data_IF_689120949677
#
_entry.id   IF_689120949677
#
_cell.length_a   1.000
_cell.length_b   1.000
_cell.length_c   1.000
_cell.angle_alpha   90.00
_cell.angle_beta   90.00
_cell.angle_gamma   90.00
#
_symmetry.space_group_name_H-M   'P 1'
#
loop_
_entity.id
_entity.type
_entity.pdbx_description
1 polymer ?
#
# COMPACT_ATOMS: atom_id res chain seq x y z
N UNK A 1 8.37 64.89 -10.39
CA UNK A 1 9.22 65.02 -11.51
C UNK A 1 9.94 63.26 -11.80
N UNK A 2 9.41 62.30 -12.05
CA UNK A 2 9.03 61.86 -13.60
C UNK A 2 9.98 61.74 -13.87
N UNK A 3 9.78 60.01 -13.98
CA UNK A 3 10.09 59.42 -15.32
C UNK A 3 9.65 57.72 -14.71
N UNK A 4 8.50 57.26 -16.01
CA UNK A 4 7.79 56.37 -16.20
C UNK A 4 8.41 55.39 -16.74
N UNK A 5 8.58 53.91 -16.86
CA UNK A 5 9.14 52.81 -17.39
C UNK A 5 7.78 52.32 -17.68
N UNK A 6 7.51 51.62 -19.02
CA UNK A 6 6.65 50.99 -19.87
C UNK A 6 6.31 49.77 -19.55
N UNK A 7 5.22 49.28 -18.81
CA UNK A 7 4.75 47.21 -19.07
C UNK A 7 4.84 47.02 -20.67
N UNK A 8 4.78 46.25 -21.16
CA UNK A 8 4.81 45.76 -22.72
C UNK A 8 3.41 44.97 -22.67
N UNK A 9 2.39 45.18 -23.18
CA UNK A 9 1.19 44.36 -23.51
C UNK A 9 1.21 42.84 -24.03
N UNK A 10 0.04 42.52 -23.74
CA UNK A 10 0.17 41.07 -24.01
C UNK A 10 -0.39 40.60 -25.87
N UNK A 11 0.16 39.86 -26.94
CA UNK A 11 0.12 39.67 -28.03
C UNK A 11 -1.33 38.29 -28.49
N UNK A 12 -1.95 39.03 -28.85
CA UNK A 12 -3.66 38.31 -29.55
C UNK A 12 -3.19 37.70 -30.51
N UNK A 13 -3.69 35.82 -30.72
CA UNK A 13 -3.26 35.42 -31.85
C UNK A 13 -3.36 33.77 -31.52
N UNK A 14 -4.63 33.35 -32.06
CA UNK A 14 -5.66 33.15 -33.25
C UNK A 14 -6.23 31.52 -32.97
N UNK A 15 -7.64 31.92 -32.91
CA UNK A 15 -8.64 30.77 -32.79
C UNK A 15 -8.84 29.96 -34.45
N UNK A 16 -8.24 28.97 -34.83
CA UNK A 16 -8.44 28.10 -35.62
C UNK A 16 -9.55 27.13 -35.78
N UNK A 17 -10.92 27.25 -35.65
CA UNK A 17 -11.58 25.99 -36.16
C UNK A 17 -10.50 25.40 -37.38
N UNK A 18 -11.23 23.71 -37.03
CA UNK A 18 -11.47 23.23 -38.49
C UNK A 18 -12.14 21.94 -38.61
N UNK A 19 -12.92 21.75 -39.42
CA UNK A 19 -14.32 21.11 -39.49
C UNK A 19 -14.50 19.72 -39.40
N UNK A 20 -15.39 19.11 -39.37
CA UNK A 20 -16.47 17.82 -39.35
C UNK A 20 -15.64 17.12 -41.32
N UNK A 21 -15.41 16.00 -41.29
CA UNK A 21 -15.80 14.80 -42.28
C UNK A 21 -14.65 13.94 -42.40
N UNK A 22 -15.08 13.00 -41.99
CA UNK A 22 -15.36 11.78 -43.19
C UNK A 22 -16.19 10.56 -42.71
N UNK A 23 -17.13 10.37 -43.81
CA UNK A 23 -18.02 8.84 -43.97
C UNK A 23 -17.05 8.07 -44.35
N UNK A 24 -17.41 6.80 -44.16
CA UNK A 24 -17.79 5.69 -44.94
C UNK A 24 -16.86 5.26 -45.43
N UNK A 25 -16.54 3.56 -45.18
CA UNK A 25 -16.49 2.31 -45.89
C UNK A 25 -16.82 1.12 -45.21
N UNK A 26 -17.95 0.98 -45.85
CA UNK A 26 -18.67 -0.72 -45.26
C UNK A 26 -17.57 -1.70 -46.37
N UNK A 27 -17.40 -2.42 -45.80
CA UNK A 27 -16.99 -3.81 -46.57
C UNK A 27 -17.45 -4.83 -46.04
N UNK A 28 -18.09 -6.24 -46.41
CA UNK A 28 -19.17 -7.47 -45.98
C UNK A 28 -17.44 -8.57 -45.77
N UNK A 29 -17.72 -9.08 -45.17
CA UNK A 29 -17.87 -10.53 -45.03
C UNK A 29 -17.53 -11.65 -46.01
N UNK A 30 -16.70 -12.83 -45.77
CA UNK A 30 -17.14 -13.99 -45.57
C UNK A 30 -16.91 -14.81 -44.87
N UNK A 31 -18.37 -15.55 -44.64
CA UNK A 31 -18.12 -16.99 -43.47
C UNK A 31 -17.01 -18.11 -44.25
N UNK A 32 -16.15 -18.64 -43.69
CA UNK A 32 -16.08 -20.24 -44.10
C UNK A 32 -15.32 -20.96 -42.22
N UNK A 33 -16.41 -21.71 -42.21
CA UNK A 33 -16.68 -22.62 -41.87
C UNK A 33 -15.46 -23.90 -41.47
N UNK A 34 -16.13 -24.58 -40.39
CA UNK A 34 -14.99 -26.29 -40.58
C UNK A 34 -14.20 -26.68 -39.56
N UNK A 35 -14.82 -27.19 -38.75
CA UNK A 35 -13.49 -27.84 -38.07
C UNK A 35 -13.58 -28.79 -36.69
N UNK A 36 -15.26 -29.55 -35.93
CA UNK A 36 -14.53 -30.46 -35.01
C UNK A 36 -14.25 -31.19 -35.63
N UNK A 37 -13.34 -31.75 -34.20
CA UNK A 37 -12.79 -33.32 -33.79
C UNK A 37 -11.86 -33.07 -32.53
N UNK A 38 -12.79 -33.67 -31.54
CA UNK A 38 -12.83 -35.09 -31.65
C UNK A 38 -11.59 -35.29 -30.76
N UNK A 39 -11.40 -35.52 -29.10
CA UNK A 39 -11.12 -36.28 -28.12
C UNK A 39 -9.58 -36.57 -28.04
N UNK A 40 -9.00 -36.58 -26.81
CA UNK A 40 -8.48 -37.73 -26.20
C UNK A 40 -8.37 -37.40 -24.65
N UNK A 41 -8.71 -38.36 -23.56
CA UNK A 41 -8.91 -38.60 -22.63
C UNK A 41 -7.44 -39.33 -22.28
N UNK A 42 -6.50 -39.28 -21.22
CA UNK A 42 -5.90 -40.32 -21.19
C UNK A 42 -5.88 -39.92 -19.10
N UNK A 43 -6.63 -40.76 -18.69
CA UNK A 43 -6.74 -41.20 -17.00
C UNK A 43 -6.06 -42.44 -16.86
N UNK A 44 -5.73 -42.48 -15.61
CA UNK A 44 -4.80 -43.79 -15.20
C UNK A 44 -3.10 -43.61 -15.13
N UNK A 45 -2.66 -43.90 -13.98
CA UNK A 45 -3.19 -44.21 -12.36
C UNK A 45 -1.65 -43.82 -11.85
N UNK A 46 -1.34 -44.28 -10.29
CA UNK A 46 -0.56 -43.74 -9.33
C UNK A 46 0.37 -44.92 -9.13
N UNK A 47 1.75 -44.60 -8.13
CA UNK A 47 1.98 -45.54 -7.27
C UNK A 47 3.19 -44.41 -6.10
N UNK A 48 2.43 -44.49 -5.11
CA UNK A 48 2.93 -45.27 -4.08
C UNK A 48 4.56 -45.57 -3.88
N UNK A 49 4.75 -45.37 -2.36
CA UNK A 49 5.92 -45.45 -1.81
C UNK A 49 7.29 -44.43 -1.57
N UNK A 50 7.20 -44.39 -0.35
CA UNK A 50 7.28 -44.29 1.45
C UNK A 50 8.78 -43.41 1.88
N UNK A 51 8.26 -43.01 3.16
CA UNK A 51 8.69 -44.26 4.46
C UNK A 51 9.45 -43.45 5.50
N UNK A 52 8.84 -43.17 6.24
CA UNK A 52 8.79 -43.25 8.02
C UNK A 52 10.30 -42.22 8.30
N UNK A 53 10.02 -42.27 9.56
CA UNK A 53 11.23 -42.06 10.84
C UNK A 53 11.88 -40.83 10.87
N UNK A 54 11.66 -40.17 12.31
CA UNK A 54 11.38 -40.87 13.63
C UNK A 54 12.30 -40.04 14.95
N UNK A 55 12.00 -39.83 15.79
CA UNK A 55 12.47 -39.23 16.67
C UNK A 55 12.47 -38.00 17.29
N UNK A 56 12.04 -37.46 18.70
CA UNK A 56 11.80 -38.19 19.93
C UNK A 56 12.97 -37.44 20.69
N UNK A 57 12.82 -36.63 21.35
CA UNK A 57 13.30 -36.83 22.67
C UNK A 57 14.12 -35.29 23.89
N UNK A 58 13.48 -35.22 24.65
CA UNK A 58 13.77 -35.17 26.12
C UNK A 58 14.94 -33.54 26.37
N UNK A 59 14.88 -33.05 27.48
CA UNK A 59 13.90 -32.99 28.69
C UNK A 59 14.74 -31.91 29.99
N UNK A 60 14.42 -32.45 30.39
CA UNK A 60 14.97 -31.12 32.07
C UNK A 60 14.45 -30.08 32.13
N UNK A 61 13.80 -28.88 33.34
CA UNK A 61 13.93 -29.65 34.50
C UNK A 61 13.96 -28.57 35.65
N UNK A 62 13.19 -27.97 36.89
CA UNK A 62 12.46 -28.82 37.66
C UNK A 62 12.01 -27.36 38.55
N UNK A 63 10.71 -27.66 39.26
CA UNK A 63 10.67 -27.65 41.04
C UNK A 63 11.38 -26.57 41.90
N UNK A 64 10.48 -26.09 42.71
CA UNK A 64 9.15 -26.51 43.67
C UNK A 64 9.55 -25.72 44.50
N UNK A 65 8.33 -25.85 45.80
CA UNK A 65 8.13 -25.49 47.12
C UNK A 65 8.63 -24.24 48.20
N UNK A 66 7.65 -23.17 48.08
CA UNK A 66 6.34 -23.30 49.70
C UNK A 66 7.51 -23.88 50.58
N UNK A 67 7.21 -22.45 51.77
CA UNK A 67 7.33 -22.99 53.08
C UNK A 67 6.28 -21.78 53.73
N UNK A 68 5.17 -21.40 54.16
CA UNK A 68 4.39 -21.38 55.82
C UNK A 68 5.78 -20.91 56.91
N UNK A 69 4.87 -20.30 57.57
CA UNK A 69 3.16 -20.18 58.73
C UNK A 69 3.96 -19.39 59.39
N UNK A 70 3.70 -18.46 60.53
CA UNK A 70 3.11 -18.42 61.99
C UNK A 70 2.79 -17.05 62.46
N UNK A 71 1.88 -16.46 62.95
CA UNK A 71 1.84 -16.05 64.83
C UNK A 71 2.60 -14.57 64.89
N UNK A 72 1.79 -13.72 65.17
CA UNK A 72 0.57 -13.26 65.90
C UNK A 72 0.68 -12.71 66.84
N UNK A 73 -0.22 -11.84 67.34
CA UNK A 73 -0.56 -11.02 68.38
C UNK A 73 -1.25 -9.86 68.49
N UNK A 74 -2.13 -9.84 69.26
CA UNK A 74 -3.19 -8.57 69.49
C UNK A 74 -2.06 -8.18 70.67
N UNK A 75 -2.84 -6.55 70.73
CA UNK A 75 -2.94 -6.22 71.93
C UNK A 75 -3.63 -4.78 71.96
N UNK A 76 -4.73 -4.42 72.56
CA UNK A 76 -6.11 -3.33 72.86
C UNK A 76 -5.57 -2.25 73.37
N UNK A 77 -6.46 -1.37 73.31
CA UNK A 77 -6.95 -0.18 73.88
C UNK A 77 -7.54 1.40 73.44
N UNK A 78 -8.62 1.98 73.33
CA UNK A 78 -9.04 2.45 74.10
C UNK A 78 -8.15 4.23 74.03
N UNK A 79 -8.89 5.44 74.12
CA UNK A 79 -10.14 5.86 73.91
C UNK A 79 -10.50 6.89 73.25
N UNK A 80 -11.84 7.93 73.04
CA UNK A 80 -12.62 8.96 73.06
C UNK A 80 -11.62 10.18 72.88
N UNK A 81 -12.14 11.22 72.09
CA UNK A 81 -12.53 12.27 72.24
C UNK A 81 -12.98 13.00 71.13
N UNK A 82 -14.38 13.63 71.36
CA UNK A 82 -15.05 14.81 70.43
C UNK A 82 -15.17 15.32 69.54
N UNK A 83 -16.42 14.52 68.77
CA UNK A 83 -17.02 15.79 67.96
C UNK A 83 -16.47 17.34 67.54
N UNK A 84 -16.80 17.46 65.85
CA UNK A 84 -17.19 18.93 65.31
C UNK A 84 -17.99 18.25 64.07
N UNK A 85 -19.51 18.85 64.00
CA UNK A 85 -20.17 18.12 63.15
C UNK A 85 -19.95 19.05 62.21
N UNK A 86 -19.93 19.31 61.01
CA UNK A 86 -19.92 19.48 59.53
C UNK A 86 -20.32 18.96 58.43
N UNK A 87 -21.82 19.52 58.09
CA UNK A 87 -22.39 19.08 57.05
C UNK A 87 -22.17 19.15 55.76
N UNK A 88 -22.05 18.16 54.64
CA UNK A 88 -21.54 18.18 53.34
C UNK A 88 -22.69 17.63 52.61
N UNK A 89 -23.03 18.27 51.27
CA UNK A 89 -23.86 18.14 50.73
C UNK A 89 -24.15 17.19 49.85
N UNK A 90 -25.20 16.39 50.03
CA UNK A 90 -25.65 15.31 49.07
C UNK A 90 -24.98 15.52 47.64
N UNK A 91 -23.81 14.98 47.18
CA UNK A 91 -23.42 14.33 45.85
C UNK A 91 -24.67 13.02 45.96
N UNK A 92 -25.37 13.02 44.28
CA UNK A 92 -25.75 11.75 44.35
C UNK A 92 -24.40 11.03 43.65
N UNK A 93 -24.22 10.05 44.38
CA UNK A 93 -23.77 8.76 43.82
C UNK A 93 -24.73 7.92 42.68
N UNK A 94 -24.65 8.74 41.49
CA UNK A 94 -24.84 7.69 40.26
C UNK A 94 -24.00 6.52 40.60
N UNK A 95 -24.42 5.80 41.29
CA UNK A 95 -23.56 4.13 41.34
C UNK A 95 -23.40 3.66 39.99
N UNK A 96 -21.84 4.12 40.11
CA UNK A 96 -20.65 3.78 38.84
C UNK A 96 -20.73 2.14 39.01
N UNK A 97 -21.53 1.27 38.21
CA UNK A 97 -21.66 -0.01 38.16
C UNK A 97 -20.14 -0.50 38.31
N UNK A 98 -19.91 -1.39 39.11
CA UNK A 98 -18.47 -2.26 39.25
C UNK A 98 -17.81 -2.67 37.72
N UNK A 99 -18.50 -3.32 36.92
CA UNK A 99 -18.54 -2.98 35.25
C UNK A 99 -17.93 -1.97 34.70
N UNK A 100 -18.41 -0.55 35.09
CA UNK A 100 -18.19 0.35 34.40
C UNK A 100 -16.39 1.15 34.84
N UNK A 101 -15.91 0.49 36.03
CA UNK A 101 -14.66 0.41 36.49
C UNK A 101 -13.50 -0.35 35.60
N UNK A 102 -14.34 -1.81 35.35
CA UNK A 102 -13.70 -3.13 35.01
C UNK A 102 -13.36 -2.40 33.37
N UNK A 103 -14.37 -2.05 32.82
CA UNK A 103 -14.28 -1.70 31.17
C UNK A 103 -13.44 -0.64 30.79
N UNK A 104 -13.58 0.56 32.04
CA UNK A 104 -12.92 1.88 31.37
C UNK A 104 -11.51 1.66 31.63
N UNK A 105 -10.87 0.98 32.78
CA UNK A 105 -9.72 0.11 32.81
C UNK A 105 -9.04 -0.39 31.40
N UNK A 106 -9.85 -1.58 31.32
CA UNK A 106 -9.36 -2.07 29.96
C UNK A 106 -10.29 -1.66 28.51
N UNK A 107 -10.66 -0.30 28.20
CA UNK A 107 -11.46 -0.20 27.20
C UNK A 107 -10.60 0.30 25.89
N UNK A 108 -9.38 -0.22 25.95
CA UNK A 108 -9.01 -0.92 24.89
C UNK A 108 -8.78 -1.96 24.23
N UNK A 109 -9.14 -3.11 25.33
CA UNK A 109 -8.80 -5.10 25.47
C UNK A 109 -9.55 -5.48 24.84
N UNK A 110 -11.05 -4.74 24.24
CA UNK A 110 -12.02 -5.94 24.02
C UNK A 110 -11.87 -5.76 22.32
N UNK A 111 -11.79 -6.87 21.53
CA UNK A 111 -11.78 -7.02 20.09
C UNK A 111 -12.83 -5.93 19.42
N UNK A 112 -13.09 -5.49 18.36
CA UNK A 112 -14.13 -4.80 17.65
C UNK A 112 -15.38 -5.91 17.53
N UNK A 113 -15.45 -6.84 17.59
CA UNK A 113 -16.12 -8.21 17.69
C UNK A 113 -17.13 -8.21 18.77
N UNK A 114 -16.24 -8.03 20.11
CA UNK A 114 -16.62 -7.97 21.80
C UNK A 114 -17.46 -6.89 21.89
N UNK A 115 -17.00 -5.61 20.77
CA UNK A 115 -17.60 -4.32 21.30
C UNK A 115 -18.76 -4.52 20.73
N UNK A 116 -18.95 -5.08 18.91
CA UNK A 116 -20.11 -5.27 18.44
C UNK A 116 -21.50 -6.54 19.07
N UNK A 117 -20.70 -7.09 19.56
CA UNK A 117 -21.60 -7.94 19.91
C UNK A 117 -22.14 -7.83 21.51
N UNK A 118 -21.57 -6.78 22.26
CA UNK A 118 -21.78 -6.53 23.83
C UNK A 118 -22.82 -5.22 23.36
N UNK A 119 -22.51 -4.13 22.29
CA UNK A 119 -24.14 -3.63 22.13
C UNK A 119 -25.32 -4.02 21.58
N UNK A 120 -25.34 -5.13 20.77
CA UNK A 120 -25.96 -5.75 20.01
C UNK A 120 -27.26 -6.58 21.19
N UNK A 121 -26.43 -7.19 22.60
CA UNK A 121 -26.81 -8.26 23.40
C UNK A 121 -27.08 -6.97 24.53
N UNK A 122 -26.87 -6.27 24.76
CA UNK A 122 -26.51 -5.33 26.23
C UNK A 122 -27.10 -3.32 25.58
N UNK A 123 -28.37 -3.34 26.01
CA UNK A 123 -29.00 -1.81 25.65
C UNK A 123 -27.81 -1.04 26.91
N UNK A 124 -27.97 -0.73 27.86
CA UNK A 124 -26.47 -0.26 28.32
C UNK A 124 -25.36 -0.29 27.73
N UNK A 125 -24.93 -1.17 27.09
CA UNK A 125 -23.29 -1.28 26.71
C UNK A 125 -23.36 -0.22 25.21
N UNK A 126 -24.64 -0.13 25.10
CA UNK A 126 -24.48 0.91 23.69
C UNK A 126 -24.11 2.18 24.38
N UNK A 127 -24.41 2.66 26.04
CA UNK A 127 -24.02 3.68 26.11
C UNK A 127 -22.22 3.76 26.88
N UNK A 128 -22.12 2.47 27.17
CA UNK A 128 -20.33 2.00 27.26
C UNK A 128 -19.74 2.38 25.95
N UNK A 129 -19.95 2.49 24.84
CA UNK A 129 -19.14 2.35 23.45
C UNK A 129 -20.19 3.61 22.83
N UNK A 130 -20.46 5.06 23.02
CA UNK A 130 -20.31 5.89 22.47
C UNK A 130 -18.80 6.85 21.93
N UNK A 131 -19.29 7.83 21.01
CA UNK A 131 -18.45 8.36 20.30
C UNK A 131 -17.41 8.70 21.13
N UNK A 132 -17.32 9.58 21.91
CA UNK A 132 -15.99 9.38 22.84
C UNK A 132 -14.88 8.61 23.00
N UNK A 133 -15.43 7.62 23.65
CA UNK A 133 -14.80 6.19 23.77
C UNK A 133 -14.42 5.18 22.58
N UNK A 134 -15.10 5.57 21.24
CA UNK A 134 -14.67 4.79 20.29
C UNK A 134 -13.67 5.73 19.55
N UNK A 135 -13.97 7.17 19.43
CA UNK A 135 -12.81 7.86 19.08
C UNK A 135 -11.65 7.90 19.76
N UNK A 136 -11.18 7.51 21.07
CA UNK A 136 -10.04 7.18 21.56
C UNK A 136 -9.62 5.76 21.02
N UNK A 137 -10.22 4.87 21.19
CA UNK A 137 -9.88 3.41 21.04
C UNK A 137 -9.44 3.57 19.45
N UNK A 138 -10.29 4.28 17.99
CA UNK A 138 -9.66 4.70 16.60
C UNK A 138 -7.93 5.00 16.96
N UNK A 139 -8.38 6.20 17.89
CA UNK A 139 -6.40 6.91 17.63
C UNK A 139 -5.62 5.78 18.19
N UNK A 140 -5.97 4.76 19.51
CA UNK A 140 -5.41 3.66 19.59
C UNK A 140 -4.97 2.53 18.98
N UNK A 141 -5.86 2.44 17.95
CA UNK A 141 -5.61 1.40 16.57
C UNK A 141 -5.03 2.01 15.50
N UNK A 142 -4.93 3.05 15.41
CA UNK A 142 -4.46 3.88 14.19
C UNK A 142 -2.73 3.85 15.04
N UNK A 143 -2.38 3.22 16.03
CA UNK A 143 -1.09 3.60 16.10
C UNK A 143 -0.10 2.63 16.66
N UNK A 144 -1.23 1.38 17.04
CA UNK A 144 -1.12 -0.04 17.37
C UNK A 144 -0.53 -0.89 15.82
N UNK A 145 -1.60 -0.73 14.66
CA UNK A 145 -1.70 -1.72 13.69
C UNK A 145 -0.46 -1.46 12.89
N UNK A 146 -0.17 -2.34 12.27
CA UNK A 146 1.14 -2.61 11.60
C UNK A 146 0.44 -2.48 10.49
N UNK A 147 1.48 -1.87 9.58
CA UNK A 147 1.54 -0.75 8.30
C UNK A 147 1.00 1.03 9.31
N UNK A 148 -0.32 1.28 9.80
CA UNK A 148 -0.98 2.16 9.91
C UNK A 148 0.04 3.22 10.73
N UNK A 149 0.88 2.77 11.73
CA UNK A 149 1.96 3.14 12.50
C UNK A 149 3.33 3.73 11.39
N UNK A 150 3.26 3.65 10.08
CA UNK A 150 4.24 4.12 9.61
C UNK A 150 4.29 5.83 9.56
N UNK A 151 4.97 6.38 9.72
CA UNK A 151 4.52 8.05 9.77
C UNK A 151 5.34 8.67 8.22
N UNK A 152 5.06 9.63 8.06
CA UNK A 152 5.77 10.28 7.15
C UNK A 152 5.99 11.94 7.28
N UNK A 153 7.36 12.24 7.94
CA UNK A 153 7.56 13.23 8.43
C UNK A 153 7.21 14.22 9.85
N UNK A 154 6.76 12.60 10.44
CA UNK A 154 6.47 12.60 12.14
C UNK A 154 5.27 12.38 12.09
N UNK A 155 4.51 12.06 10.87
CA UNK A 155 2.57 12.58 10.55
C UNK A 155 2.62 11.42 10.33
N UNK A 156 1.10 10.88 10.99
CA UNK A 156 0.68 9.41 10.77
C UNK A 156 0.38 9.25 9.23
N UNK A 157 0.07 8.57 8.45
CA UNK A 157 -0.14 8.27 6.92
C UNK A 157 -1.61 8.16 6.49
N UNK A 158 -2.44 7.77 7.83
CA UNK A 158 -3.90 8.25 7.49
C UNK A 158 -4.75 8.43 8.81
N UNK A 159 -5.62 9.34 9.13
CA UNK A 159 -6.37 9.81 9.53
C UNK A 159 -8.00 9.87 9.34
N UNK A 160 -8.58 9.71 10.25
CA UNK A 160 -9.98 9.76 10.40
C UNK A 160 -10.84 11.29 10.86
N UNK A 161 -12.10 11.89 9.80
CA UNK A 161 -12.85 13.30 10.27
C UNK A 161 -13.50 12.31 11.60
N UNK A 162 -13.23 12.21 12.65
CA UNK A 162 -13.97 11.14 13.60
C UNK A 162 -14.67 12.54 14.25
N UNK A 163 -14.52 13.51 14.29
CA UNK A 163 -15.39 14.56 15.13
C UNK A 163 -16.19 14.86 14.61
N UNK A 164 -16.60 14.23 13.20
CA UNK A 164 -17.83 14.48 12.12
C UNK A 164 -18.48 12.84 12.19
N UNK A 165 -18.18 12.34 13.23
CA UNK A 165 -18.20 10.68 12.77
C UNK A 165 -19.71 10.15 13.66
N UNK A 166 -20.81 9.44 13.40
CA UNK A 166 -21.40 9.11 14.59
C UNK A 166 -20.97 7.66 14.84
N UNK A 167 -21.47 7.32 15.58
CA UNK A 167 -21.17 6.12 16.74
C UNK A 167 -20.73 5.26 15.43
N UNK A 168 -21.80 4.58 14.27
CA UNK A 168 -22.01 3.90 12.89
C UNK A 168 -20.76 4.31 12.61
N UNK A 169 -20.52 4.91 12.13
CA UNK A 169 -19.44 5.73 11.24
C UNK A 169 -17.92 5.43 12.28
N UNK A 170 -18.32 5.91 13.31
CA UNK A 170 -16.82 5.45 13.90
C UNK A 170 -16.55 3.83 13.93
N UNK A 171 -17.69 3.13 14.26
CA UNK A 171 -17.41 1.91 14.23
C UNK A 171 -16.75 1.07 13.08
N UNK A 172 -17.70 1.53 12.26
CA UNK A 172 -16.83 1.46 10.43
C UNK A 172 -15.49 1.49 10.52
N UNK A 173 -14.91 2.84 11.22
CA UNK A 173 -13.43 3.51 11.13
C UNK A 173 -12.44 2.26 11.59
N UNK A 174 -13.11 1.77 13.16
CA UNK A 174 -12.27 0.78 13.54
C UNK A 174 -12.27 -0.57 12.74
N UNK A 175 -13.72 -0.77 12.10
CA UNK A 175 -13.52 -2.17 11.35
C UNK A 175 -12.27 -2.11 10.15
N UNK A 176 -12.13 -1.18 9.71
CA UNK A 176 -11.60 -0.85 8.70
C UNK A 176 -10.05 -0.65 8.97
N UNK A 177 -9.54 -0.16 10.01
CA UNK A 177 -8.81 -0.06 10.88
C UNK A 177 -8.16 -1.59 11.33
N UNK A 178 -8.89 -1.89 12.23
CA UNK A 178 -9.03 -3.41 12.58
C UNK A 178 -8.33 -4.59 12.00
N UNK A 179 -9.04 -4.35 10.94
CA UNK A 179 -9.30 -5.99 10.01
C UNK A 179 -8.69 -5.65 8.80
N UNK A 180 -7.71 -4.32 8.63
CA UNK A 180 -7.21 -3.85 7.43
C UNK A 180 -5.56 -4.38 7.16
N UNK A 181 -4.71 -4.19 8.19
CA UNK A 181 -3.60 -4.84 7.86
C UNK A 181 -2.90 -3.98 6.84
N UNK A 182 -2.58 -2.53 7.15
CA UNK A 182 -2.45 -1.73 5.85
C UNK A 182 -0.99 -1.74 5.62
N UNK A 183 -0.42 -2.39 5.78
CA UNK A 183 0.90 -2.66 5.25
C UNK A 183 1.68 -2.37 3.68
N UNK A 184 0.43 -2.82 2.78
CA UNK A 184 0.72 -2.62 0.95
C UNK A 184 0.59 -1.28 0.54
N UNK A 185 -1.05 -0.64 1.19
CA UNK A 185 -1.72 0.51 0.86
C UNK A 185 -0.65 1.36 1.48
N UNK A 186 0.04 1.49 3.01
CA UNK A 186 0.33 2.77 3.60
C UNK A 186 1.52 2.43 2.36
N UNK A 187 2.36 1.87 1.82
CA UNK A 187 3.22 1.92 1.30
C UNK A 187 2.84 2.82 -0.07
N UNK A 188 2.06 2.06 -0.73
CA UNK A 188 1.44 3.14 -1.77
C UNK A 188 0.84 4.38 -1.58
N UNK A 189 0.10 4.69 -0.15
CA UNK A 189 -0.29 5.98 0.30
C UNK A 189 1.29 6.78 0.82
N UNK A 190 2.46 6.16 1.34
CA UNK A 190 3.70 7.51 1.35
C UNK A 190 4.40 7.55 0.25
N UNK A 191 4.21 6.68 -0.61
CA UNK A 191 4.82 6.88 -2.31
C UNK A 191 4.37 8.18 -2.64
N UNK A 192 2.64 8.04 -2.65
CA UNK A 192 1.85 8.83 -3.68
C UNK A 192 2.06 10.21 -2.75
N UNK A 193 1.90 10.31 -1.31
CA UNK A 193 3.11 11.62 -0.69
C UNK A 193 3.95 12.11 -1.03
N UNK A 194 5.07 11.27 -1.27
CA UNK A 194 6.46 11.87 -1.39
C UNK A 194 6.37 11.86 -2.85
N UNK A 195 5.61 11.53 -4.19
CA UNK A 195 5.71 12.18 -5.18
C UNK A 195 4.85 13.31 -5.25
N UNK A 196 4.25 14.12 -4.45
CA UNK A 196 3.26 15.16 -4.46
C UNK A 196 2.07 14.90 -5.06
N UNK A 197 1.70 13.23 -5.15
CA UNK A 197 0.30 13.50 -5.55
C UNK A 197 -1.11 13.70 -4.84
N UNK A 198 -0.19 13.89 -3.41
CA UNK A 198 -1.35 14.14 -1.84
C UNK A 198 -0.69 14.76 -1.34
N UNK A 199 -1.55 15.17 -0.32
CA UNK A 199 -0.73 15.41 1.34
C UNK A 199 -1.39 15.18 2.43
N UNK A 200 -0.39 14.33 2.87
CA UNK A 200 -0.18 13.57 4.03
C UNK A 200 -0.77 14.23 4.96
N UNK A 201 -1.52 14.10 6.20
CA UNK A 201 -1.85 12.68 6.46
C UNK A 201 -3.64 12.17 5.80
N UNK A 202 -3.62 11.27 4.78
CA UNK A 202 -4.60 10.88 4.49
C UNK A 202 -5.90 10.63 5.26
N UNK A 203 -6.86 12.05 4.86
CA UNK A 203 -8.12 12.31 6.10
C UNK A 203 -9.05 11.25 5.81
N UNK A 204 -9.94 10.05 6.13
CA UNK A 204 -11.01 9.51 5.65
C UNK A 204 -11.60 9.77 6.13
N UNK A 205 -13.49 9.99 5.65
CA UNK A 205 -14.68 10.63 6.20
C UNK A 205 -15.71 9.54 6.09
N UNK A 206 -16.43 10.05 6.45
CA UNK A 206 -18.08 8.67 6.76
C UNK A 206 -18.44 8.67 4.55
N UNK A 207 -17.81 9.55 4.05
CA UNK A 207 -18.80 8.75 2.71
C UNK A 207 -17.40 8.04 2.16
N UNK A 208 -16.59 8.09 2.52
CA UNK A 208 -15.13 7.18 2.06
C UNK A 208 -15.81 5.61 2.15
N UNK A 209 -15.71 5.96 4.06
CA UNK A 209 -16.56 4.49 4.63
C UNK A 209 -17.43 4.03 4.05
N UNK A 210 -18.65 4.58 3.46
CA UNK A 210 -19.89 4.23 2.95
C UNK A 210 -19.79 4.27 1.42
N UNK A 211 -18.73 4.04 0.88
CA UNK A 211 -18.47 3.06 -0.31
C UNK A 211 -18.52 1.41 0.09
N UNK A 212 -18.37 1.31 0.82
CA UNK A 212 -19.09 -0.16 1.29
C UNK A 212 -20.47 0.04 2.02
N UNK A 213 -21.81 -0.49 1.58
CA UNK A 213 -22.84 -0.73 2.32
C UNK A 213 -23.05 -1.23 3.68
N UNK A 214 -21.93 -2.35 3.98
CA UNK A 214 -21.31 -2.76 5.42
C UNK A 214 -20.75 -3.71 5.47
N UNK A 215 -19.98 -3.97 6.64
CA UNK A 215 -19.13 -4.45 6.84
C UNK A 215 -18.76 -5.81 6.21
N UNK A 216 -20.32 -6.76 5.97
CA UNK A 216 -19.57 -7.91 5.18
C UNK A 216 -19.41 -8.06 3.53
N UNK A 217 -19.89 -6.39 3.18
CA UNK A 217 -19.31 -6.04 1.66
C UNK A 217 -17.70 -6.02 1.60
N UNK A 218 -17.50 -5.34 2.81
CA UNK A 218 -15.64 -4.83 3.45
C UNK A 218 -15.30 -6.06 3.02
N UNK A 219 -15.30 -7.04 4.20
CA UNK A 219 -14.62 -8.06 4.45
C UNK A 219 -14.74 -8.94 3.19
N UNK A 220 -15.97 -9.04 2.21
CA UNK A 220 -15.64 -9.80 1.20
C UNK A 220 -15.02 -9.18 -0.04
N UNK A 221 -14.49 -8.11 -0.14
CA UNK A 221 -13.67 -7.73 -1.34
C UNK A 221 -12.19 -7.37 -1.06
N UNK A 222 -11.67 -7.81 -2.05
CA UNK A 222 -9.98 -8.37 -1.13
C UNK A 222 -9.42 -6.99 -1.27
N UNK A 223 -8.80 -7.23 -0.04
CA UNK A 223 -8.56 -6.11 1.16
C UNK A 223 -7.59 -4.91 0.60
N UNK A 224 -6.79 -4.95 0.06
CA UNK A 224 -6.28 -3.99 -0.70
C UNK A 224 -6.94 -3.18 -1.90
N UNK A 225 -7.77 -3.94 -2.57
CA UNK A 225 -8.44 -3.43 -3.37
C UNK A 225 -9.88 -2.75 -2.90
N UNK A 226 -10.33 -2.91 -1.27
CA UNK A 226 -11.22 -2.07 -0.43
C UNK A 226 -10.56 -1.20 -0.07
N UNK A 227 -9.48 -1.04 0.68
CA UNK A 227 -8.68 -0.20 1.27
C UNK A 227 -8.26 1.09 0.04
N UNK A 228 -8.15 0.67 -1.19
CA UNK A 228 -7.81 1.22 -2.49
C UNK A 228 -9.20 2.26 -2.84
N UNK A 229 -10.36 1.53 -3.19
CA UNK A 229 -11.76 2.18 -3.24
C UNK A 229 -11.63 3.51 -2.07
N UNK A 230 -11.04 3.27 -0.98
CA UNK A 230 -11.34 4.38 0.03
C UNK A 230 -10.39 5.41 -0.14
N UNK A 231 -8.83 5.03 -0.46
CA UNK A 231 -7.98 6.23 0.19
C UNK A 231 -7.96 6.94 -1.89
N UNK A 232 -7.89 5.55 -2.56
CA UNK A 232 -7.80 5.91 -3.81
C UNK A 232 -8.02 7.58 -3.95
N UNK A 233 -9.35 8.14 -4.18
CA UNK A 233 -9.77 9.42 -4.58
C UNK A 233 -8.97 10.50 -3.99
N UNK A 234 -8.21 10.06 -2.92
CA UNK A 234 -7.24 11.10 -2.02
C UNK A 234 -6.10 11.07 -3.09
N UNK A 235 -5.79 10.55 -3.83
CA UNK A 235 -4.22 10.12 -4.84
C UNK A 235 -4.43 11.12 -6.03
N UNK A 236 -4.37 12.03 -6.23
CA UNK A 236 -4.50 12.98 -7.02
C UNK A 236 -3.51 13.51 -8.25
N UNK A 237 -3.56 13.18 -9.37
CA UNK A 237 -2.30 13.39 -10.10
C UNK A 237 -2.69 14.34 -11.15
N UNK A 238 -3.05 15.18 -10.96
CA UNK A 238 -3.55 16.84 -11.51
C UNK A 238 -4.76 16.92 -12.24
N UNK A 239 -5.14 18.10 -12.72
CA UNK A 239 -5.85 18.30 -13.70
C UNK A 239 -7.29 17.60 -13.58
N UNK A 240 -7.92 17.64 -12.20
CA UNK A 240 -8.88 16.75 -11.60
C UNK A 240 -8.69 15.34 -11.74
N UNK A 241 -7.94 14.82 -11.99
CA UNK A 241 -7.62 12.94 -12.13
C UNK A 241 -7.18 12.57 -10.59
N UNK A 242 -7.92 11.92 -10.30
CA UNK A 242 -7.61 11.07 -9.06
C UNK A 242 -7.34 9.61 -9.13
N UNK A 243 -7.40 8.58 -8.27
CA UNK A 243 -6.73 7.10 -8.22
C UNK A 243 -8.42 6.70 -8.09
N UNK A 244 -9.32 6.71 -9.02
CA UNK A 244 -10.63 5.86 -8.51
C UNK A 244 -10.81 4.86 -9.11
N UNK A 245 -11.78 4.05 -9.17
CA UNK A 245 -12.33 2.41 -9.37
C UNK A 245 -13.40 2.62 -9.64
N UNK A 246 -13.67 2.17 -10.73
CA UNK A 246 -14.62 2.21 -11.61
C UNK A 246 -15.58 1.02 -12.02
N UNK A 247 -17.05 0.40 -11.20
CA UNK A 247 -17.76 -0.99 -11.98
C UNK A 247 -18.29 -1.10 -12.81
N UNK A 248 -18.37 -1.64 -13.95
CA UNK A 248 -19.62 -1.46 -15.01
C UNK A 248 -19.31 -3.02 -15.52
N UNK A 249 -20.70 -3.37 -14.62
CA UNK A 249 -21.20 -4.92 -14.74
C UNK A 249 -20.30 -5.71 -14.01
N UNK A 250 -19.30 -6.41 -15.10
CA UNK A 250 -18.00 -7.10 -14.12
C UNK A 250 -17.45 -6.87 -14.84
N UNK A 251 -16.88 -5.42 -15.27
CA UNK A 251 -15.89 -4.97 -16.25
C UNK A 251 -15.38 -3.86 -14.69
N UNK A 252 -13.67 -3.87 -14.32
CA UNK A 252 -13.35 -2.58 -12.94
C UNK A 252 -12.44 -2.15 -13.87
N UNK A 253 -12.60 -0.72 -13.39
CA UNK A 253 -11.37 0.24 -14.59
C UNK A 253 -11.00 1.13 -13.06
N UNK A 254 -9.55 1.89 -14.06
CA UNK A 254 -9.16 2.59 -12.73
C UNK A 254 -8.67 3.87 -13.79
N UNK A 255 -8.35 4.94 -12.59
CA UNK A 255 -8.21 6.16 -13.57
C UNK A 255 -9.23 6.64 -13.65
N UNK A 256 -9.76 6.21 -15.21
CA UNK A 256 -10.70 6.74 -15.83
C UNK A 256 -12.24 5.34 -16.08
N UNK A 257 -13.62 5.58 -16.31
CA UNK A 257 -14.34 5.28 -16.17
C UNK A 257 -14.47 5.48 -18.16
N UNK A 258 -13.52 4.42 -18.54
CA UNK A 258 -13.37 4.83 -20.05
C UNK A 258 -12.74 3.18 -20.61
N UNK A 259 -13.23 2.73 -22.22
CA UNK A 259 -12.30 1.62 -22.52
C UNK A 259 -10.75 1.83 -22.65
N UNK A 260 -10.20 0.64 -22.50
CA UNK A 260 -8.83 0.61 -22.25
C UNK A 260 -8.03 0.82 -20.49
N UNK A 261 -8.20 1.85 -20.22
CA UNK A 261 -8.71 1.60 -18.61
C UNK A 261 -9.17 0.75 -17.73
N UNK A 262 -9.43 -0.47 -18.05
CA UNK A 262 -9.55 -1.70 -17.39
C UNK A 262 -8.47 -3.11 -16.63
N UNK A 263 -9.16 -2.98 -15.59
CA UNK A 263 -7.85 -3.87 -14.70
C UNK A 263 -9.15 -5.13 -14.31
N UNK A 264 -7.63 -6.17 -14.82
CA UNK A 264 -8.14 -7.74 -14.60
C UNK A 264 -7.40 -8.18 -13.46
N UNK A 265 -8.39 -8.35 -12.12
CA UNK A 265 -7.60 -9.10 -11.14
C UNK A 265 -7.93 -10.60 -11.19
N UNK A 266 -6.84 -10.78 -10.54
CA UNK A 266 -5.99 -11.96 -10.18
C UNK A 266 -6.53 -13.02 -11.84
N UNK A 267 -5.88 -12.19 -12.91
CA UNK A 267 -5.66 -12.97 -14.27
C UNK A 267 -5.25 -14.48 -14.16
N UNK A 268 -5.46 -15.39 -14.86
CA UNK A 268 -5.00 -16.92 -14.99
C UNK A 268 -3.61 -16.47 -15.06
N UNK A 269 -2.56 -17.29 -14.54
CA UNK A 269 -1.23 -16.85 -14.99
C UNK A 269 -0.67 -18.32 -14.95
N UNK A 270 0.31 -19.14 -15.73
CA UNK A 270 0.62 -20.21 -15.81
C UNK A 270 1.31 -21.04 -14.72
N UNK A 271 1.23 -22.23 -14.38
CA UNK A 271 1.74 -22.70 -12.93
C UNK A 271 2.85 -22.11 -12.08
N UNK A 272 3.92 -21.96 -13.13
CA UNK A 272 5.40 -21.89 -12.95
C UNK A 272 5.52 -20.35 -13.05
N UNK A 273 4.11 -19.22 -12.85
CA UNK A 273 4.99 -17.58 -13.55
C UNK A 273 4.76 -16.94 -11.91
N UNK A 274 6.08 -16.68 -11.84
CA UNK A 274 6.93 -15.87 -9.95
C UNK A 274 5.53 -15.22 -9.61
N UNK A 275 4.50 -14.58 -10.15
CA UNK A 275 3.76 -13.51 -9.49
C UNK A 275 2.62 -15.09 -9.02
N UNK A 276 2.40 -16.38 -9.61
CA UNK A 276 1.51 -16.87 -8.86
C UNK A 276 1.89 -18.03 -7.57
N UNK A 277 3.32 -18.75 -7.87
CA UNK A 277 3.76 -18.95 -6.88
C UNK A 277 4.11 -18.10 -5.84
N UNK A 278 4.25 -16.62 -5.76
CA UNK A 278 4.08 -15.84 -4.56
C UNK A 278 2.40 -14.78 -4.49
N UNK A 279 1.58 -15.48 -5.06
CA UNK A 279 0.51 -14.64 -4.99
C UNK A 279 -0.01 -14.93 -3.43
N UNK A 280 -0.47 -13.46 -2.78
CA UNK A 280 -0.88 -13.15 -1.94
C UNK A 280 -2.69 -12.73 -2.28
N UNK A 281 -3.67 -13.96 -1.57
CA UNK A 281 -4.85 -13.54 -1.16
C UNK A 281 -5.32 -12.12 -1.15
N UNK A 282 -4.99 -11.40 -0.38
CA UNK A 282 -5.45 -10.46 -0.30
C UNK A 282 -4.96 -9.07 -0.87
N UNK A 283 -3.80 -9.38 -1.84
CA UNK A 283 -3.18 -8.51 -3.09
C UNK A 283 -2.35 -9.33 -4.00
N UNK A 284 -3.76 -9.66 -4.63
CA UNK A 284 -3.50 -10.78 -5.64
C UNK A 284 -2.63 -10.02 -7.27
N UNK A 285 -2.12 -10.75 -7.94
CA UNK A 285 -1.77 -10.08 -8.87
C UNK A 285 -2.72 -9.32 -9.76
N UNK A 286 -2.29 -8.42 -11.14
CA UNK A 286 -3.58 -7.83 -11.64
C UNK A 286 -2.95 -7.24 -13.20
N UNK A 287 -3.71 -7.88 -14.40
CA UNK A 287 -3.49 -7.16 -15.63
C UNK A 287 -3.76 -5.87 -15.95
N UNK A 288 -3.19 -4.70 -16.33
CA UNK A 288 -3.50 -3.87 -17.08
C UNK A 288 -2.60 -3.63 -17.97
N UNK A 289 -3.46 -2.26 -18.75
CA UNK A 289 -2.75 -1.79 -19.64
C UNK A 289 -2.75 -0.57 -19.87
N UNK A 290 -3.06 0.22 -18.08
CA UNK A 290 -2.95 1.79 -18.10
C UNK A 290 -1.26 2.20 -18.07
N UNK A 291 -0.75 3.29 -18.50
CA UNK A 291 0.16 4.06 -18.40
C UNK A 291 -0.18 5.27 -18.37
N UNK A 292 1.06 6.49 -18.22
CA UNK A 292 1.01 7.83 -17.77
C UNK A 292 2.14 7.78 -18.94
N UNK A 293 2.06 9.30 -20.07
CA UNK A 293 3.24 9.34 -20.88
C UNK A 293 3.04 11.25 -20.83
N UNK A 294 4.41 11.90 -20.56
CA UNK A 294 4.65 13.47 -20.44
C UNK A 294 3.96 13.95 -21.54
N UNK A 295 3.87 13.44 -23.18
CA UNK A 295 3.11 13.86 -23.97
C UNK A 295 1.74 13.79 -24.06
N UNK A 296 0.94 12.66 -23.74
CA UNK A 296 -0.25 12.62 -24.37
C UNK A 296 -0.82 12.32 -22.81
N UNK A 297 -0.67 12.55 -21.72
CA UNK A 297 -0.61 12.13 -20.08
C UNK A 297 -1.35 10.30 -20.18
N UNK A 298 -2.76 10.25 -19.15
CA UNK A 298 -3.11 8.75 -19.21
C UNK A 298 -3.67 8.14 -20.54
N UNK A 299 -3.27 6.92 -20.62
CA UNK A 299 -3.84 6.30 -21.75
C UNK A 299 -3.53 4.89 -21.96
N UNK A 300 -4.30 4.01 -22.60
CA UNK A 300 -3.57 2.55 -22.74
C UNK A 300 -2.99 2.28 -23.85
N UNK A 301 -2.24 1.57 -23.15
CA UNK A 301 -0.64 0.79 -23.62
C UNK A 301 -1.32 0.60 -25.13
N UNK A 302 -0.36 0.60 -26.40
CA UNK A 302 -0.86 -0.25 -27.93
C UNK A 302 -0.32 -1.08 -27.72
N UNK A 303 -0.73 -2.72 -27.83
CA UNK A 303 -0.48 -3.99 -27.56
C UNK A 303 -0.71 -4.66 -26.02
N UNK A 304 0.41 -4.96 -25.25
CA UNK A 304 0.08 -5.86 -24.35
C UNK A 304 0.47 -5.51 -22.94
N UNK A 305 -0.68 -5.71 -22.39
CA UNK A 305 -1.01 -5.64 -20.93
C UNK A 305 0.41 -5.99 -20.04
N UNK A 306 0.39 -4.97 -19.29
CA UNK A 306 1.42 -5.33 -18.30
C UNK A 306 0.68 -6.35 -17.12
N UNK A 307 1.08 -7.34 -16.62
CA UNK A 307 0.78 -8.26 -15.47
C UNK A 307 1.59 -7.88 -14.03
N UNK A 308 0.87 -7.28 -12.96
CA UNK A 308 1.69 -6.70 -11.96
C UNK A 308 1.72 -7.34 -10.98
N UNK A 309 2.87 -8.06 -10.26
CA UNK A 309 2.72 -8.80 -9.06
C UNK A 309 1.82 -8.71 -8.51
N UNK A 310 1.04 -7.96 -7.83
CA UNK A 310 0.06 -6.99 -7.02
C UNK A 310 -1.10 -5.80 -7.01
N UNK A 311 -1.93 -5.63 -6.80
CA UNK A 311 -2.73 -4.38 -6.33
C UNK A 311 -1.84 -3.32 -6.25
N UNK A 312 -1.30 -3.66 -4.56
CA UNK A 312 -0.21 -2.35 -4.32
C UNK A 312 0.71 -2.10 -5.87
N UNK A 313 1.48 -3.55 -5.96
CA UNK A 313 2.72 -2.96 -7.27
C UNK A 313 1.88 -2.13 -8.57
N UNK A 314 0.74 -2.01 -8.62
CA UNK A 314 -0.08 -1.61 -9.87
C UNK A 314 -0.02 0.03 -9.82
N UNK A 315 -0.71 0.06 -8.07
CA UNK A 315 -0.81 1.44 -7.76
C UNK A 315 0.41 2.10 -7.34
N UNK A 316 1.50 1.72 -7.22
CA UNK A 316 2.77 2.62 -6.88
C UNK A 316 3.33 2.64 -8.28
N UNK A 317 3.36 1.79 -9.43
CA UNK A 317 3.92 1.70 -10.64
C UNK A 317 3.30 2.86 -11.29
N UNK A 318 1.49 2.99 -11.03
CA UNK A 318 0.91 4.15 -11.88
C UNK A 318 1.63 5.23 -11.14
N UNK A 319 1.68 5.76 -9.76
CA UNK A 319 2.30 6.69 -8.85
C UNK A 319 3.98 6.87 -9.70
N UNK A 320 4.48 6.12 -9.57
CA UNK A 320 5.65 6.04 -10.31
C UNK A 320 5.53 7.40 -11.43
N UNK A 321 4.67 6.46 -12.52
CA UNK A 321 5.29 6.43 -14.03
C UNK A 321 4.21 7.91 -13.89
N UNK A 322 3.25 8.75 -13.14
CA UNK A 322 2.89 9.67 -12.99
C UNK A 322 4.06 10.72 -12.94
N UNK A 323 4.82 10.73 -11.98
CA UNK A 323 5.74 11.23 -11.04
C UNK A 323 6.40 11.71 -12.51
N UNK A 324 7.34 10.66 -12.70
CA UNK A 324 8.26 11.10 -13.91
C UNK A 324 8.23 11.47 -15.18
N UNK A 325 6.64 11.03 -15.24
CA UNK A 325 5.70 11.69 -16.27
C UNK A 325 5.57 13.36 -16.35
N UNK A 326 5.79 14.14 -14.75
CA UNK A 326 5.17 15.08 -14.55
C UNK A 326 6.46 16.12 -14.32
N UNK A 327 7.69 15.32 -13.86
CA UNK A 327 8.74 16.06 -13.17
C UNK A 327 9.73 15.58 -13.66
N UNK A 328 10.84 16.61 -13.71
CA UNK A 328 12.17 16.82 -14.48
C UNK A 328 12.97 15.81 -13.59
N UNK A 329 13.17 14.36 -14.35
CA UNK A 329 13.83 13.37 -13.66
C UNK A 329 15.34 13.23 -14.09
N UNK A 330 16.56 13.09 -13.72
CA UNK A 330 17.78 12.51 -13.76
C UNK A 330 17.77 11.26 -13.72
N UNK A 331 18.29 10.74 -14.75
CA UNK A 331 18.82 9.32 -14.99
C UNK A 331 19.56 9.14 -15.69
N UNK A 332 20.58 7.87 -14.85
CA UNK A 332 21.78 7.25 -15.56
C UNK A 332 21.47 6.24 -16.84
N UNK A 333 22.36 6.63 -17.21
CA UNK A 333 22.20 5.25 -18.89
C UNK A 333 21.86 3.81 -18.35
N UNK A 334 21.27 3.38 -19.24
CA UNK A 334 20.83 1.81 -18.97
C UNK A 334 22.43 1.37 -18.69
N UNK A 335 22.71 0.35 -17.99
CA UNK A 335 24.08 -0.54 -17.63
C UNK A 335 23.83 -2.04 -17.92
N UNK A 336 24.26 -2.53 -18.80
CA UNK A 336 24.16 -3.87 -19.17
C UNK A 336 25.11 -4.82 -17.93
N UNK A 337 24.51 -5.06 -16.94
CA UNK A 337 25.06 -5.84 -15.96
C UNK A 337 24.85 -7.52 -15.93
N UNK A 338 26.01 -8.57 -15.57
CA UNK A 338 25.99 -9.51 -15.68
C UNK A 338 24.95 -9.93 -14.25
N UNK A 339 24.00 -10.80 -14.59
CA UNK A 339 22.74 -11.03 -13.23
C UNK A 339 23.53 -11.67 -12.34
N UNK A 340 24.89 -12.60 -12.47
CA UNK A 340 25.53 -13.72 -11.46
C UNK A 340 26.88 -12.57 -10.94
N UNK A 341 26.73 -11.38 -11.27
CA UNK A 341 27.71 -10.48 -10.88
C UNK A 341 27.57 -10.08 -9.19
N UNK A 342 28.11 -10.07 -8.03
CA UNK A 342 28.41 -9.62 -6.59
C UNK A 342 27.07 -10.43 -6.20
N UNK A 343 27.68 -12.21 -6.17
CA UNK A 343 26.74 -12.89 -5.58
C UNK A 343 25.54 -13.40 -6.18
N UNK A 344 25.04 -12.98 -7.28
CA UNK A 344 24.16 -13.12 -8.15
C UNK A 344 22.93 -12.41 -7.41
N UNK A 345 23.47 -10.95 -6.32
CA UNK A 345 22.64 -10.14 -5.73
C UNK A 345 21.36 -9.28 -6.94
N UNK A 346 21.60 -9.44 -8.06
CA UNK A 346 20.78 -8.26 -8.87
C UNK A 346 19.51 -9.88 -9.75
N UNK A 347 20.11 -11.16 -9.55
CA UNK A 347 19.19 -12.22 -10.09
C UNK A 347 18.34 -12.41 -8.80
N UNK A 348 18.88 -12.26 -7.63
CA UNK A 348 18.40 -12.69 -6.28
C UNK A 348 17.08 -11.73 -6.32
N UNK A 349 17.47 -10.71 -6.51
CA UNK A 349 16.48 -9.34 -6.56
C UNK A 349 15.55 -9.50 -7.30
N UNK A 350 15.44 -10.48 -8.30
CA UNK A 350 14.85 -10.19 -9.49
C UNK A 350 13.67 -11.56 -9.74
N UNK A 351 14.40 -13.02 -8.64
CA UNK A 351 13.64 -14.15 -8.61
C UNK A 351 12.76 -13.95 -6.92
N UNK A 352 13.65 -13.41 -6.15
CA UNK A 352 12.59 -13.28 -4.98
C UNK A 352 11.37 -13.15 -5.28
N UNK A 353 10.34 -13.28 -3.95
CA UNK A 353 9.24 -12.89 -4.30
C UNK A 353 9.05 -11.64 -4.01
N UNK A 354 8.06 -10.91 -5.10
CA UNK A 354 8.16 -9.69 -4.94
C UNK A 354 7.35 -8.90 -4.27
N UNK A 355 6.67 -9.77 -2.69
CA UNK A 355 6.06 -9.15 -1.78
C UNK A 355 7.28 -8.98 -0.67
N UNK A 356 8.43 -9.72 -1.27
CA UNK A 356 10.01 -9.58 0.16
C UNK A 356 10.50 -8.22 0.04
N UNK A 357 10.66 -7.36 1.07
CA UNK A 357 11.17 -6.16 1.10
C UNK A 357 12.60 -6.39 0.54
N UNK A 358 13.41 -5.48 -0.10
CA UNK A 358 14.57 -5.19 -0.42
C UNK A 358 15.09 -3.84 0.36
N UNK A 359 16.11 -4.74 1.26
CA UNK A 359 17.37 -4.29 2.43
C UNK A 359 17.62 -2.71 1.71
N UNK A 360 17.39 -1.58 2.01
CA UNK A 360 17.81 -0.40 1.68
C UNK A 360 16.52 0.49 0.60
N UNK A 361 15.69 -0.15 0.49
CA UNK A 361 14.47 0.27 -0.31
C UNK A 361 12.96 0.32 0.53
N UNK A 362 12.16 1.69 0.44
CA UNK A 362 11.21 1.78 0.99
C UNK A 362 9.72 1.64 0.57
N UNK A 363 10.08 0.62 -0.34
CA UNK A 363 8.72 -0.14 -1.18
C UNK A 363 9.45 -0.46 -2.72
N UNK A 364 8.64 -1.86 -2.79
CA UNK A 364 8.84 -1.87 -4.33
C UNK A 364 7.69 -2.35 -5.03
N UNK A 365 7.80 -2.08 -6.54
CA UNK A 365 7.00 -2.53 -7.44
C UNK A 365 7.57 -3.32 -8.92
N UNK A 366 7.00 -4.68 -8.63
CA UNK A 366 6.96 -5.11 -9.90
C UNK A 366 5.89 -5.92 -10.83
N UNK A 367 6.32 -5.58 -12.08
CA UNK A 367 5.51 -6.20 -13.50
C UNK A 367 6.44 -7.24 -14.36
N UNK A 368 5.61 -7.55 -15.31
CA UNK A 368 5.83 -8.34 -16.71
C UNK A 368 5.33 -8.06 -17.90
N UNK A 369 6.04 -7.70 -18.73
CA UNK A 369 5.07 -7.84 -19.81
C UNK A 369 4.71 -9.19 -20.21
N UNK A 370 3.67 -9.37 -20.52
CA UNK A 370 2.87 -10.66 -21.18
C UNK A 370 3.89 -11.49 -21.79
N UNK A 371 3.79 -10.26 -23.12
CA UNK A 371 4.25 -11.05 -24.62
C UNK A 371 5.69 -11.29 -24.96
N UNK A 372 6.67 -10.39 -24.13
CA UNK A 372 7.81 -10.28 -23.98
C UNK A 372 8.82 -10.72 -22.65
N UNK A 373 8.03 -11.47 -22.25
CA UNK A 373 8.12 -12.47 -20.59
C UNK A 373 9.24 -11.43 -19.88
N UNK A 374 8.73 -10.10 -19.67
CA UNK A 374 10.34 -9.04 -19.35
C UNK A 374 9.78 -9.00 -18.24
N UNK A 375 10.65 -9.76 -17.13
CA UNK A 375 10.53 -9.07 -15.39
C UNK A 375 11.07 -7.91 -15.22
N UNK A 376 10.34 -6.73 -14.62
CA UNK A 376 10.73 -5.11 -13.94
C UNK A 376 10.61 -5.55 -12.66
N UNK A 377 11.30 -4.29 -11.95
CA UNK A 377 11.32 -4.36 -10.35
C UNK A 377 11.80 -2.50 -11.09
N UNK A 378 11.06 -1.96 -9.72
CA UNK A 378 11.09 -0.47 -9.34
C UNK A 378 11.66 -0.74 -7.86
N UNK A 379 12.74 -0.38 -7.12
CA UNK A 379 12.94 -0.12 -6.57
C UNK A 379 13.22 1.29 -5.71
N UNK A 380 11.63 1.16 -4.83
CA UNK A 380 12.53 2.91 -4.28
C UNK A 380 13.25 3.11 -2.91
N UNK A 381 14.19 4.22 -3.05
CA UNK A 381 15.26 4.23 -2.16
C UNK A 381 14.82 5.42 -1.22
N UNK A 382 14.46 6.44 -1.82
CA UNK A 382 13.49 7.74 -0.64
C UNK A 382 12.24 7.07 0.22
N UNK A 383 12.08 8.01 1.53
CA UNK A 383 10.69 7.86 1.71
C UNK A 383 10.35 8.97 1.72
N UNK A 384 9.21 9.81 2.56
CA UNK A 384 8.81 11.06 3.32
C UNK A 384 9.71 12.02 3.37
N UNK A 385 10.97 11.15 4.28
CA UNK A 385 12.07 11.99 5.05
C UNK A 385 12.79 13.03 3.99
N UNK A 386 13.02 12.33 2.46
CA UNK A 386 13.44 12.79 1.62
C UNK A 386 13.18 14.10 0.75
N UNK A 387 13.49 15.08 0.64
CA UNK A 387 12.67 16.36 0.28
C UNK A 387 12.82 16.13 -1.41
N UNK A 388 13.21 14.64 -2.12
CA UNK A 388 13.30 14.30 -3.27
C UNK A 388 12.91 12.78 -3.46
N UNK A 389 12.98 12.20 -4.90
CA UNK A 389 12.21 10.88 -5.01
C UNK A 389 13.13 10.18 -6.02
N UNK A 390 13.99 9.07 -5.33
CA UNK A 390 15.14 8.37 -6.29
C UNK A 390 14.67 6.70 -5.92
N UNK A 391 14.70 6.45 -7.14
CA UNK A 391 14.51 4.66 -7.35
C UNK A 391 15.88 4.18 -8.40
N UNK A 392 15.95 2.68 -7.89
CA UNK A 392 16.34 2.04 -8.98
C UNK A 392 15.26 1.17 -10.19
N UNK A 393 15.80 1.29 -11.58
CA UNK A 393 14.72 0.46 -12.60
C UNK A 393 16.13 -0.63 -12.95
N UNK A 394 15.24 -1.83 -12.69
CA UNK A 394 15.51 -3.37 -13.14
C UNK A 394 14.74 -3.81 -14.26
N UNK A 395 15.35 -4.54 -15.50
CA UNK A 395 14.63 -5.08 -16.47
C UNK A 395 15.68 -6.40 -16.76
N UNK A 396 15.06 -7.45 -17.21
CA UNK A 396 15.57 -8.37 -17.76
C UNK A 396 15.41 -8.01 -19.25
N UNK A 397 16.57 -8.20 -19.79
CA UNK A 397 17.08 -7.56 -21.57
C UNK A 397 16.56 -8.14 -22.52
N UNK A 398 16.20 -9.54 -21.93
CA UNK A 398 15.71 -11.00 -23.23
C UNK A 398 15.58 -12.20 -22.44
N UNK A 399 14.54 -13.25 -22.78
CA UNK A 399 14.63 -14.62 -22.55
C UNK A 399 14.71 -15.86 -22.29
N UNK A 400 16.30 -15.47 -22.12
CA UNK A 400 17.38 -16.66 -21.66
C UNK A 400 18.12 -16.57 -20.28
N UNK A 401 18.25 -17.66 -20.05
CA UNK A 401 18.52 -17.52 -18.13
C UNK A 401 19.80 -17.37 -17.92
N UNK A 402 20.35 -17.25 -19.22
CA UNK A 402 21.95 -16.59 -18.99
C UNK A 402 22.11 -15.20 -19.04
N UNK A 403 20.97 -14.14 -19.53
CA UNK A 403 21.09 -12.77 -20.03
C UNK A 403 21.19 -11.52 -18.99
N UNK A 404 21.84 -10.57 -19.31
CA UNK A 404 22.26 -9.67 -18.34
C UNK A 404 20.97 -8.91 -18.19
N UNK A 405 21.21 -8.12 -17.16
CA UNK A 405 20.03 -7.11 -16.27
C UNK A 405 19.98 -5.53 -16.78
N UNK A 406 19.36 -5.23 -16.73
CA UNK A 406 19.64 -3.51 -17.38
C UNK A 406 18.94 -2.87 -16.10
N UNK A 407 20.21 -2.47 -16.03
CA UNK A 407 19.99 -1.60 -14.25
C UNK A 407 19.97 -0.32 -14.87
N UNK A 408 19.65 1.12 -14.20
CA UNK A 408 19.08 2.49 -14.37
C UNK A 408 18.70 3.00 -13.04
N UNK A 409 19.35 4.18 -12.59
CA UNK A 409 18.87 4.63 -11.62
C UNK A 409 18.55 6.14 -12.04
N UNK A 410 17.12 6.69 -11.34
CA UNK A 410 16.24 8.08 -11.66
C UNK A 410 16.35 8.58 -10.20
N UNK A 411 16.35 9.89 -10.24
CA UNK A 411 16.54 10.77 -9.02
C UNK A 411 15.69 12.36 -9.46
N UNK A 412 15.52 13.20 -8.58
CA UNK A 412 14.82 14.58 -8.34
C UNK A 412 15.56 15.40 -7.21
N UNK A 413 16.91 14.33 -6.98
CA UNK A 413 17.63 15.18 -6.05
C UNK A 413 18.46 16.16 -6.69
N UNK A 414 18.48 17.65 -5.95
CA UNK A 414 19.12 19.12 -6.52
C UNK A 414 20.48 18.78 -6.81
N UNK A 415 20.96 18.96 -8.17
CA UNK A 415 22.34 18.90 -8.08
C UNK A 415 22.92 19.82 -7.80
N UNK A 416 24.53 19.25 -7.18
CA UNK A 416 25.44 20.14 -6.41
C UNK A 416 26.10 20.75 -7.83
N UNK A 417 26.34 21.76 -7.11
CA UNK A 417 26.97 22.92 -8.17
C UNK A 417 28.21 22.73 -8.05
N UNK A 418 29.57 23.20 -8.84
CA UNK A 418 30.58 23.27 -8.52
C UNK A 418 31.52 21.86 -8.53
N UNK A 419 30.73 20.89 -8.70
CA UNK A 419 31.53 18.93 -8.91
C UNK A 419 31.51 18.80 -10.49
N UNK A 420 32.39 17.39 -10.18
CA UNK A 420 32.64 17.34 -11.52
C UNK A 420 31.68 16.39 -12.02
N UNK A 421 31.16 16.07 -13.16
CA UNK A 421 30.26 15.99 -13.76
C UNK A 421 29.76 14.62 -13.78
N UNK A 422 30.42 13.95 -13.00
CA UNK A 422 29.96 12.45 -13.12
C UNK A 422 28.40 12.19 -12.05
N UNK A 423 27.48 11.23 -12.16
CA UNK A 423 26.59 11.11 -11.69
C UNK A 423 26.64 10.96 -10.24
N UNK A 424 27.64 10.55 -9.37
CA UNK A 424 27.49 10.38 -8.15
C UNK A 424 28.28 11.52 -7.52
N UNK A 425 29.07 12.46 -8.31
CA UNK A 425 29.45 13.58 -7.80
C UNK A 425 28.09 14.77 -7.72
N UNK A 426 27.10 14.45 -8.73
CA UNK A 426 26.04 15.51 -9.01
C UNK A 426 24.85 14.95 -7.58
N UNK A 427 24.41 14.08 -7.73
CA UNK A 427 23.34 13.33 -6.59
C UNK A 427 23.91 12.46 -5.61
N UNK A 428 25.12 13.03 -5.07
CA UNK A 428 25.44 12.44 -3.61
C UNK A 428 24.67 11.22 -2.64
N UNK A 429 23.49 11.86 -2.39
CA UNK A 429 22.33 11.32 -1.36
C UNK A 429 21.85 10.16 -2.07
N UNK A 430 21.53 10.20 -3.29
CA UNK A 430 20.95 8.96 -4.50
C UNK A 430 22.24 8.04 -4.50
N UNK A 431 23.06 8.42 -4.88
CA UNK A 431 24.51 7.14 -5.29
C UNK A 431 24.23 6.49 -4.32
N UNK A 432 24.68 7.05 -2.48
CA UNK A 432 24.86 6.79 -1.42
C UNK A 432 23.55 5.35 -1.31
N UNK A 433 22.02 5.85 -1.26
CA UNK A 433 21.36 5.01 -1.68
C UNK A 433 21.40 4.21 -2.27
N UNK A 434 21.45 3.95 -3.63
CA UNK A 434 21.45 3.29 -4.85
C UNK A 434 22.21 1.93 -4.56
N UNK A 435 23.62 2.35 -3.66
CA UNK A 435 25.19 1.74 -3.28
C UNK A 435 24.90 0.69 -2.39
N UNK A 436 23.65 1.02 -1.15
CA UNK A 436 23.15 0.14 -0.78
C UNK A 436 22.56 -1.69 -0.78
N UNK A 437 21.64 -0.68 -1.90
CA UNK A 437 20.87 -1.91 -2.65
C UNK A 437 21.33 -2.86 -3.56
N UNK A 438 22.76 -1.95 -4.02
CA UNK A 438 22.94 -2.35 -5.50
C UNK A 438 24.57 -2.93 -4.97
N UNK A 439 25.08 -2.74 -4.02
CA UNK A 439 26.33 -3.16 -3.78
C UNK A 439 27.66 -2.52 -4.22
N UNK A 440 28.87 -3.07 -3.83
CA UNK A 440 29.67 -1.78 -4.43
C UNK A 440 30.10 -2.10 -5.80
N UNK A 441 29.95 -3.23 -6.19
CA UNK A 441 30.70 -3.74 -7.53
C UNK A 441 29.90 -3.74 -8.64
N UNK A 442 28.19 -3.87 -8.30
CA UNK A 442 27.21 -3.28 -9.43
C UNK A 442 27.10 -1.97 -9.60
N UNK A 443 27.23 -1.28 -8.33
CA UNK A 443 26.92 0.43 -8.17
C UNK A 443 28.52 1.04 -9.08
N UNK A 444 29.52 0.30 -9.15
CA UNK A 444 30.74 0.92 -9.92
C UNK A 444 30.98 0.71 -11.38
N UNK A 445 29.71 -0.30 -12.14
CA UNK A 445 29.23 -0.35 -13.54
C UNK A 445 28.06 0.62 -13.62
N UNK A 446 27.28 0.86 -12.73
CA UNK A 446 26.47 1.29 -12.64
C UNK A 446 26.52 3.22 -13.06
N UNK A 447 27.42 3.45 -12.23
CA UNK A 447 27.69 5.06 -11.72
C UNK A 447 29.50 5.83 -12.08
N UNK A 448 30.48 5.16 -12.82
CA UNK A 448 31.80 5.29 -13.36
C UNK A 448 32.04 5.21 -14.73
N UNK A 449 30.73 4.98 -15.54
CA UNK A 449 30.74 5.39 -16.94
C UNK A 449 29.63 6.03 -16.59
#
# INVERSE_FOLDING_TARGET
MDSSHDAPAPSRRGHQEETDSNKQHSEAVPDDDGGAKKRRRVDISPAAGGGHSGGGSIGAGGAAAESQQQQGGATSLSADLTAFNMQHPHQQQQQQHPVWYVLAHRGSDFLLRDVLRLRKTCSWARGLFGAPQLRQRLSHSLSTQAGLRRTANGQQLLTFADQQMGVGDLLAALCVTEAGGWSEMSEAVELAGQCGNYQLPVRLTSADLHRYANKTAYLAALRVLAQLKMVGPHIHFGSGVAFQLFLRGNTLRAIKDQNGYEININPPLPLNHLYQQHRQQHDPPVRSRITYSSSTGWQSLIGEARVYSSVSSMVKKIIIDHFNGTHPTVTTHYRIVDRHVDNSRLHSIMTQSPHTPVEGCTTTASFRFAAIFADRRYLVLTNASHPFVAWIYIQDVLHNTAQPIAVCVRTTEPNVSGVGGAFKDRFPVTYRLARVVLGAVISAVVFDQ
#
